data_IF_849230830576
#
_entry.id   IF_849230830576
#
_cell.length_a   1.000
_cell.length_b   1.000
_cell.length_c   1.000
_cell.angle_alpha   90.00
_cell.angle_beta   90.00
_cell.angle_gamma   90.00
#
_symmetry.space_group_name_H-M   'P 1'
#
loop_
_entity.id
_entity.type
_entity.pdbx_description
1 polymer ?
#
# COMPACT_ATOMS: atom_id res chain seq x y z
N UNK A 1 31.36 2.29 -10.49
CA UNK A 1 30.97 1.40 -9.19
C UNK A 1 29.67 1.56 -8.63
N UNK A 2 28.78 0.89 -8.46
CA UNK A 2 27.43 1.07 -8.69
C UNK A 2 27.12 1.26 -7.11
N UNK A 3 26.75 2.46 -6.34
CA UNK A 3 26.59 2.97 -5.06
C UNK A 3 25.45 2.06 -4.81
N UNK A 4 25.79 1.05 -4.04
CA UNK A 4 24.37 0.00 -3.28
C UNK A 4 24.14 1.00 -2.84
N UNK A 5 22.94 1.18 -3.03
CA UNK A 5 21.58 1.88 -1.95
C UNK A 5 21.01 0.55 -0.37
N UNK A 6 21.75 0.90 0.33
CA UNK A 6 21.25 -0.38 1.35
C UNK A 6 19.98 0.22 1.83
N UNK A 7 18.97 1.36 1.74
CA UNK A 7 18.11 1.81 1.97
C UNK A 7 16.88 0.67 1.03
N UNK A 8 17.28 0.49 -0.41
CA UNK A 8 16.54 -0.47 -1.71
C UNK A 8 16.83 -1.37 -1.02
N UNK A 9 18.28 -1.97 -0.50
CA UNK A 9 18.18 -3.49 -0.26
C UNK A 9 17.52 -3.53 0.86
N UNK A 10 17.32 -2.48 1.87
CA UNK A 10 16.35 -3.01 3.31
C UNK A 10 15.16 -3.18 3.19
N UNK A 11 14.40 -2.06 2.11
CA UNK A 11 13.13 -2.20 2.06
C UNK A 11 12.70 -3.46 1.05
N UNK A 12 13.77 -3.73 0.33
CA UNK A 12 13.22 -5.67 -0.77
C UNK A 12 13.24 -6.71 0.70
N UNK A 13 14.01 -6.78 1.25
CA UNK A 13 14.81 -7.70 2.57
C UNK A 13 13.39 -7.35 3.80
N UNK A 14 12.94 -6.06 4.05
CA UNK A 14 11.80 -5.87 4.55
C UNK A 14 10.17 -6.33 4.01
N UNK A 15 10.01 -5.88 2.57
CA UNK A 15 8.92 -6.57 2.18
C UNK A 15 8.57 -8.26 2.10
N UNK A 16 10.15 -8.88 1.72
CA UNK A 16 9.66 -10.17 1.71
C UNK A 16 9.48 -10.94 3.15
N UNK A 17 10.48 -10.05 4.28
CA UNK A 17 10.03 -10.71 6.01
C UNK A 17 8.38 -10.37 5.95
N UNK A 18 8.14 -9.08 5.97
CA UNK A 18 6.48 -8.52 5.95
C UNK A 18 5.47 -9.56 5.36
N UNK A 19 5.69 -10.00 3.99
CA UNK A 19 5.28 -10.95 3.41
C UNK A 19 5.18 -12.21 4.00
N UNK A 20 6.27 -12.53 4.29
CA UNK A 20 6.37 -13.83 4.94
C UNK A 20 5.62 -14.24 6.48
N UNK A 21 5.50 -13.16 7.22
CA UNK A 21 5.41 -13.26 8.80
C UNK A 21 4.28 -12.69 8.73
N UNK A 22 3.53 -12.21 8.02
CA UNK A 22 2.05 -11.01 8.22
C UNK A 22 1.52 -11.27 7.37
N UNK A 23 1.22 -12.21 6.76
CA UNK A 23 0.72 -12.89 5.98
C UNK A 23 -0.01 -11.68 4.62
N UNK A 24 0.54 -10.37 4.48
CA UNK A 24 0.09 -9.53 3.71
C UNK A 24 0.93 -9.03 2.89
N UNK A 25 0.22 -9.18 1.46
CA UNK A 25 1.33 -8.19 0.53
C UNK A 25 1.13 -7.00 -0.05
N UNK A 26 0.87 -6.37 1.32
CA UNK A 26 0.68 -4.87 1.74
C UNK A 26 1.92 -4.76 2.47
N UNK A 27 2.56 -3.37 2.76
CA UNK A 27 3.55 -2.85 3.47
C UNK A 27 3.62 -1.65 4.40
N UNK A 28 2.22 -1.15 4.18
CA UNK A 28 1.30 0.13 4.47
C UNK A 28 1.13 0.19 6.12
N UNK A 29 0.88 0.50 6.96
CA UNK A 29 0.01 0.55 8.22
C UNK A 29 -1.30 -0.02 7.79
N UNK A 30 -2.05 -0.38 9.20
CA UNK A 30 -3.08 -0.84 9.12
C UNK A 30 -3.76 0.07 9.91
N UNK A 31 -5.36 0.19 9.49
CA UNK A 31 -6.30 1.12 10.48
C UNK A 31 -6.85 0.33 11.53
N UNK A 32 -7.39 1.18 12.84
CA UNK A 32 -7.92 0.40 13.77
C UNK A 32 -8.76 1.05 14.44
N UNK A 33 -10.09 1.44 14.25
CA UNK A 33 -10.87 1.79 14.87
C UNK A 33 -11.62 1.45 16.27
N UNK A 34 -11.90 2.28 17.44
CA UNK A 34 -11.97 2.01 18.76
C UNK A 34 -12.41 0.76 19.47
N UNK A 35 -12.71 0.11 18.68
CA UNK A 35 -13.19 -1.43 19.30
C UNK A 35 -11.94 -2.58 18.78
N UNK A 36 -11.12 -2.52 18.01
CA UNK A 36 -9.45 -3.03 17.72
C UNK A 36 -8.81 -2.66 18.17
N UNK A 37 -8.78 -4.08 18.98
CA UNK A 37 -7.14 -4.33 19.42
C UNK A 37 -5.65 -4.53 18.24
N UNK A 38 -5.14 -3.45 17.96
CA UNK A 38 -4.07 -4.08 17.14
C UNK A 38 -3.17 -5.61 17.31
N UNK A 39 -3.17 -6.08 16.35
CA UNK A 39 -2.72 -7.68 16.81
C UNK A 39 -2.19 -8.31 15.24
N UNK A 40 -1.13 -9.10 15.22
CA UNK A 40 -0.85 -9.16 14.11
C UNK A 40 -1.74 -10.33 13.53
N UNK A 41 -2.57 -11.27 13.85
CA UNK A 41 -3.67 -12.11 13.58
C UNK A 41 -4.52 -10.97 12.71
N UNK A 42 -5.17 -9.48 13.14
CA UNK A 42 -5.58 -8.52 12.42
C UNK A 42 -5.09 -7.62 11.67
N UNK A 43 -3.82 -7.75 11.36
CA UNK A 43 -3.02 -6.47 10.63
C UNK A 43 -3.48 -6.55 9.11
N UNK A 44 -3.45 -7.80 8.69
CA UNK A 44 -4.22 -7.36 6.84
C UNK A 44 -5.40 -7.06 6.70
N UNK A 45 -6.40 -7.29 7.70
CA UNK A 45 -7.80 -6.72 8.09
C UNK A 45 -7.33 -5.64 8.37
N UNK A 46 -6.51 -4.92 9.38
CA UNK A 46 -6.41 -3.55 9.09
C UNK A 46 -5.89 -2.86 7.79
N UNK A 47 -4.84 -3.14 7.16
CA UNK A 47 -4.69 -2.58 5.79
C UNK A 47 -5.75 -2.54 5.01
N UNK A 48 -6.74 -3.56 5.03
CA UNK A 48 -7.44 -3.54 4.06
C UNK A 48 -8.90 -2.45 4.58
N UNK A 49 -9.03 -2.29 5.68
CA UNK A 49 -9.75 -1.11 6.28
C UNK A 49 -9.13 0.37 6.21
N UNK A 50 -7.80 0.49 5.83
CA UNK A 50 -6.97 1.34 5.85
C UNK A 50 -7.39 1.82 4.28
N UNK A 51 -7.21 1.11 3.81
CA UNK A 51 -7.32 1.54 1.78
C UNK A 51 -8.93 1.58 1.35
N UNK A 52 -9.35 0.96 2.12
CA UNK A 52 -11.34 1.23 2.49
C UNK A 52 -11.40 2.77 3.17
N UNK A 53 -10.91 2.91 3.91
CA UNK A 53 -11.04 4.66 4.64
C UNK A 53 -10.62 5.71 3.73
N UNK A 54 -9.31 5.41 2.33
CA UNK A 54 -9.13 6.24 1.33
C UNK A 54 -10.13 6.52 0.48
N UNK A 55 -10.52 5.18 0.34
CA UNK A 55 -11.44 4.87 -0.92
C UNK A 55 -12.78 5.79 -0.58
N UNK A 56 -13.66 5.86 0.44
CA UNK A 56 -14.75 6.27 1.10
C UNK A 56 -14.32 8.06 1.08
N UNK A 57 -13.55 8.31 1.26
CA UNK A 57 -13.27 9.60 1.53
C UNK A 57 -12.98 10.58 -0.03
N UNK A 58 -13.37 9.87 -1.52
CA UNK A 58 -12.92 9.86 -2.62
C UNK A 58 -14.32 10.99 -2.91
N UNK A 59 -14.07 12.26 -3.51
CA UNK A 59 -15.18 13.00 -3.61
C UNK A 59 -16.45 12.38 -4.77
N UNK A 60 -17.28 12.38 -4.71
CA UNK A 60 -18.59 12.26 -5.82
C UNK A 60 -17.55 13.30 -7.32
N UNK A 61 -18.00 12.21 -8.33
CA UNK A 61 -17.42 12.60 -9.23
C UNK A 61 -16.21 12.69 -9.94
N UNK A 62 -15.08 12.33 -8.99
CA UNK A 62 -13.48 12.02 -9.31
C UNK A 62 -13.73 10.62 -10.34
N UNK A 63 -12.64 11.11 -11.72
CA UNK A 63 -12.65 10.01 -12.72
C UNK A 63 -11.17 9.42 -12.80
N UNK A 64 -10.46 10.78 -12.19
CA UNK A 64 -8.91 10.47 -12.37
C UNK A 64 -8.23 10.53 -11.18
N UNK A 65 -7.19 9.74 -10.96
CA UNK A 65 -6.45 10.15 -9.59
C UNK A 65 -4.69 9.80 -10.03
N UNK A 66 -3.60 10.37 -9.22
CA UNK A 66 -2.31 10.42 -9.24
C UNK A 66 -2.21 9.85 -7.93
N UNK A 67 -1.74 9.03 -7.86
CA UNK A 67 -1.16 7.98 -6.74
C UNK A 67 0.52 8.12 -6.13
N UNK A 68 0.58 8.78 -5.52
CA UNK A 68 1.90 9.47 -4.98
C UNK A 68 2.64 8.68 -3.70
N UNK A 69 3.65 7.97 -4.44
CA UNK A 69 4.26 7.07 -3.62
C UNK A 69 3.49 5.75 -3.63
N UNK A 70 3.31 4.89 -4.40
CA UNK A 70 1.77 3.95 -4.46
C UNK A 70 2.54 2.45 -4.36
N UNK A 71 3.91 2.65 -3.81
CA UNK A 71 4.89 1.19 -3.22
C UNK A 71 4.23 0.13 -4.09
N UNK A 72 3.66 -0.91 -3.82
CA UNK A 72 3.30 -2.21 -4.52
C UNK A 72 2.22 -2.11 -5.35
N UNK A 73 1.61 -1.21 -5.51
CA UNK A 73 0.29 -0.91 -6.37
C UNK A 73 -0.60 -1.29 -6.34
N UNK A 74 -1.12 -1.77 -4.77
CA UNK A 74 -2.26 -2.41 -4.08
C UNK A 74 -3.78 -1.57 -4.40
N UNK A 75 -3.44 -0.16 -3.55
CA UNK A 75 -3.98 0.74 -3.61
C UNK A 75 -4.19 1.29 -4.88
N UNK A 76 -3.63 1.15 -5.75
CA UNK A 76 -3.70 1.81 -7.23
C UNK A 76 -4.65 0.92 -7.91
N UNK A 77 -4.64 -0.55 -7.65
CA UNK A 77 -5.39 -1.59 -8.47
C UNK A 77 -7.06 -1.69 -7.80
N UNK A 78 -7.11 -1.51 -6.48
CA UNK A 78 -8.19 -1.05 -6.38
C UNK A 78 -9.16 0.32 -6.22
N UNK A 79 -8.27 0.75 -6.76
CA UNK A 79 -8.99 2.32 -7.60
C UNK A 79 -9.22 1.67 -9.03
N UNK A 80 -8.73 1.30 -9.53
CA UNK A 80 -8.58 1.00 -11.14
C UNK A 80 -9.93 -0.24 -11.00
N UNK A 81 -9.87 -0.67 -10.32
CA UNK A 81 -11.23 -1.92 -10.28
C UNK A 81 -12.20 -1.11 -10.15
N UNK A 82 -12.59 0.04 -9.02
CA UNK A 82 -13.66 0.98 -9.17
C UNK A 82 -13.93 1.56 -9.90
N UNK A 83 -12.80 1.78 -11.20
CA UNK A 83 -13.50 2.42 -12.22
C UNK A 83 -12.87 3.92 -12.76
N UNK A 84 -11.74 3.95 -12.01
CA UNK A 84 -10.98 5.05 -11.56
C UNK A 84 -9.74 4.92 -12.89
N UNK A 85 -9.57 6.17 -13.23
CA UNK A 85 -8.22 6.07 -14.17
C UNK A 85 -6.86 6.46 -13.35
N UNK A 86 -5.70 5.58 -12.87
CA UNK A 86 -5.13 6.19 -11.98
C UNK A 86 -3.53 6.07 -12.41
N UNK A 87 -2.88 7.24 -12.45
CA UNK A 87 -1.42 7.52 -12.72
C UNK A 87 -0.43 7.36 -11.20
N UNK A 88 0.14 6.34 -11.25
CA UNK A 88 1.18 6.38 -10.22
C UNK A 88 2.40 7.02 -10.22
N UNK A 89 2.87 7.15 -8.83
CA UNK A 89 4.23 7.56 -8.93
C UNK A 89 5.48 7.48 -8.48
N UNK A 90 5.71 6.50 -8.16
CA UNK A 90 7.00 6.11 -7.33
C UNK A 90 8.27 6.74 -7.69
N UNK A 91 9.31 7.19 -6.86
CA UNK A 91 10.68 7.01 -7.27
C UNK A 91 11.75 5.64 -7.40
N UNK A 92 11.18 4.77 -6.88
CA UNK A 92 11.93 3.24 -7.07
C UNK A 92 11.48 2.64 -8.40
N UNK A 93 12.43 2.65 -9.83
CA UNK A 93 12.64 1.94 -10.92
C UNK A 93 12.03 0.70 -10.72
N UNK A 94 12.47 -0.48 -9.49
CA UNK A 94 12.01 -1.35 -9.29
C UNK A 94 11.04 -1.96 -9.04
N UNK A 95 10.48 -1.01 -8.46
CA UNK A 95 8.59 -0.91 -8.36
C UNK A 95 7.77 0.01 -9.01
N UNK A 96 8.29 0.68 -10.00
CA UNK A 96 7.68 1.52 -11.74
C UNK A 96 7.08 0.53 -12.25
#
# INVERSE_FOLDING_TARGET
>A
MDKYDSKIMGLDAGLLIGKFFLNTEELHYGYWPDDKTATAQNFAGAQARHSQLIIDHIPDGIKRILDVGSGSGSLAQKLINLGYKVDCLVPSEFLA
#
